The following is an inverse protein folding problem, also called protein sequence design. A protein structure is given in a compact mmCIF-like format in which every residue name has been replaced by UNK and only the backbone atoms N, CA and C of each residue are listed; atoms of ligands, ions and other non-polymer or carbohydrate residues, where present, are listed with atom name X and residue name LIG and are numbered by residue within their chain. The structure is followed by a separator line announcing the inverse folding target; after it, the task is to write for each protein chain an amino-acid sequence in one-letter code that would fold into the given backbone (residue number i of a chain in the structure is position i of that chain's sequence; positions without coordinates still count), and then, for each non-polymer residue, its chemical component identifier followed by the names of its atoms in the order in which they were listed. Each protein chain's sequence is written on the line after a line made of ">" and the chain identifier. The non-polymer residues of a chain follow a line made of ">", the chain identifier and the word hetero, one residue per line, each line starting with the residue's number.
data_IF_990386831148
#
_entry.id   IF_990386831148
#
_cell.length_a   1.000
_cell.length_b   1.000
_cell.length_c   1.000
_cell.angle_alpha   90.00
_cell.angle_beta   90.00
_cell.angle_gamma   90.00
#
_symmetry.space_group_name_H-M   'P 1'
#
loop_
_entity.id
_entity.type
_entity.pdbx_description
1 polymer ?
#
# COMPACT_ATOMS: atom_id res chain seq x y z
N UNK A 1 33.76 4.58 -32.46
CA UNK A 1 32.47 3.05 -33.10
C UNK A 1 32.71 2.04 -32.56
N UNK A 2 31.85 1.34 -31.17
CA UNK A 2 31.44 0.06 -31.38
C UNK A 2 30.16 0.38 -30.45
N UNK A 3 29.12 0.13 -31.68
CA UNK A 3 27.60 0.04 -31.35
C UNK A 3 27.46 -1.55 -30.93
N UNK A 4 27.58 -1.69 -29.19
CA UNK A 4 27.21 -2.83 -28.92
C UNK A 4 25.28 -2.95 -28.69
N UNK A 5 24.85 -3.70 -29.51
CA UNK A 5 23.30 -4.23 -29.30
C UNK A 5 23.22 -4.75 -28.75
N UNK A 6 22.27 -4.65 -27.54
CA UNK A 6 21.48 -5.82 -26.77
C UNK A 6 20.49 -6.32 -27.27
N UNK A 7 19.97 -7.41 -27.17
CA UNK A 7 19.45 -8.40 -27.96
C UNK A 7 18.10 -8.82 -27.35
N UNK A 8 16.76 -8.06 -27.58
CA UNK A 8 15.44 -8.65 -27.16
C UNK A 8 15.25 -9.58 -27.21
N UNK A 9 14.78 -11.00 -26.70
CA UNK A 9 14.45 -11.70 -26.70
C UNK A 9 12.97 -11.90 -26.50
N UNK A 10 11.73 -11.78 -27.00
CA UNK A 10 10.57 -12.18 -26.89
C UNK A 10 10.34 -13.79 -26.83
N UNK A 11 9.22 -14.01 -25.44
CA UNK A 11 8.62 -14.95 -25.15
C UNK A 11 7.19 -14.57 -25.65
N UNK A 12 6.80 -15.34 -26.51
CA UNK A 12 5.00 -15.08 -26.81
C UNK A 12 4.59 -16.47 -26.53
N UNK A 13 3.58 -16.26 -25.54
CA UNK A 13 2.52 -17.52 -25.67
C UNK A 13 1.16 -16.58 -25.55
N UNK A 14 0.27 -17.07 -26.38
CA UNK A 14 -0.35 -16.24 -26.87
C UNK A 14 -1.92 -17.18 -26.12
N UNK A 15 -3.34 -16.17 -25.89
CA UNK A 15 -4.15 -16.60 -26.15
C UNK A 15 -4.88 -16.96 -24.03
N UNK A 16 -5.87 -16.16 -23.53
CA UNK A 16 -7.53 -15.50 -24.45
C UNK A 16 -8.01 -13.94 -23.85
N UNK A 17 -8.70 -13.56 -25.16
CA UNK A 17 -8.67 -12.50 -24.99
C UNK A 17 -10.15 -11.58 -24.09
N UNK A 18 -9.71 -10.41 -24.22
CA UNK A 18 -10.91 -8.95 -23.65
C UNK A 18 -10.26 -7.96 -24.54
N UNK A 19 -11.22 -7.33 -25.49
CA UNK A 19 -11.10 -6.34 -26.02
C UNK A 19 -11.00 -5.26 -25.37
N UNK A 20 -9.87 -4.24 -25.15
CA UNK A 20 -10.05 -3.16 -24.97
C UNK A 20 -8.41 -2.13 -25.58
N UNK A 21 -8.92 -1.63 -26.59
CA UNK A 21 -7.58 -0.81 -27.44
C UNK A 21 -7.34 0.51 -26.28
N UNK A 22 -6.79 0.14 -25.59
CA UNK A 22 -5.86 1.60 -25.61
C UNK A 22 -4.98 1.91 -26.54
N UNK A 23 -5.32 3.31 -26.35
CA UNK A 23 -4.59 4.12 -27.59
C UNK A 23 -3.04 4.47 -26.54
N UNK A 24 -2.36 3.84 -26.94
CA UNK A 24 -0.98 4.91 -26.28
C UNK A 24 -0.53 6.60 -27.28
N UNK A 25 -1.32 7.06 -26.83
CA UNK A 25 -0.73 8.63 -27.20
C UNK A 25 0.66 8.74 -26.80
N UNK A 26 1.55 8.70 -27.83
CA UNK A 26 3.13 8.76 -27.72
C UNK A 26 2.63 10.84 -27.93
N UNK A 27 2.38 11.10 -26.83
CA UNK A 27 3.05 12.69 -26.86
C UNK A 27 4.38 12.65 -26.99
N UNK A 28 4.74 13.10 -28.22
CA UNK A 28 6.56 13.68 -28.25
C UNK A 28 6.70 14.28 -27.55
N UNK A 29 7.40 13.66 -26.05
CA UNK A 29 7.83 14.78 -25.12
C UNK A 29 9.14 15.39 -25.84
N UNK A 30 9.26 16.95 -25.96
CA UNK A 30 10.22 17.61 -26.78
C UNK A 30 11.73 17.09 -24.97
N UNK A 31 12.63 16.97 -26.50
CA UNK A 31 14.16 16.50 -25.09
C UNK A 31 14.51 17.73 -24.87
N UNK A 32 14.16 18.83 -24.86
CA UNK A 32 15.17 19.91 -24.44
C UNK A 32 14.22 20.46 -22.87
N UNK A 33 13.56 19.72 -22.03
CA UNK A 33 13.24 19.93 -20.88
C UNK A 33 13.19 18.75 -19.96
N UNK A 34 14.67 17.92 -20.34
CA UNK A 34 14.84 17.08 -19.27
C UNK A 34 15.70 17.79 -18.04
N UNK A 35 14.63 17.75 -17.22
CA UNK A 35 15.46 18.01 -15.55
C UNK A 35 16.32 17.11 -15.61
N UNK A 36 17.44 17.57 -15.50
CA UNK A 36 18.65 16.63 -15.02
C UNK A 36 18.86 16.13 -13.70
N UNK A 37 18.46 14.99 -13.72
CA UNK A 37 18.10 14.71 -11.79
C UNK A 37 19.32 15.17 -11.05
N UNK A 38 19.35 15.28 -9.75
CA UNK A 38 20.83 15.65 -9.33
C UNK A 38 21.84 14.72 -8.95
N UNK A 39 23.35 14.75 -9.70
CA UNK A 39 24.02 14.04 -9.28
C UNK A 39 23.92 13.14 -7.26
N UNK A 40 23.32 13.93 -6.59
CA UNK A 40 23.58 13.80 -4.90
C UNK A 40 22.05 12.59 -5.15
N UNK A 41 21.02 12.80 -5.56
CA UNK A 41 20.35 11.51 -5.78
C UNK A 41 20.40 10.73 -6.52
N UNK A 42 21.41 10.34 -7.50
CA UNK A 42 21.96 9.67 -8.42
C UNK A 42 22.89 8.62 -7.53
N UNK A 43 23.79 9.48 -6.65
CA UNK A 43 24.48 8.66 -5.90
C UNK A 43 24.06 8.06 -4.79
N UNK A 44 22.78 8.62 -4.34
CA UNK A 44 21.80 7.57 -3.21
C UNK A 44 21.32 6.60 -3.50
N UNK A 45 21.06 6.54 -4.88
CA UNK A 45 20.54 5.40 -5.21
C UNK A 45 21.11 4.31 -5.90
N UNK A 46 22.23 4.38 -6.11
CA UNK A 46 23.56 3.67 -6.75
C UNK A 46 24.03 3.14 -5.33
N UNK A 47 24.39 3.81 -4.05
CA UNK A 47 24.26 3.54 -2.88
C UNK A 47 23.39 2.18 -2.13
N UNK A 48 22.24 2.61 -2.42
CA UNK A 48 21.03 1.56 -1.78
C UNK A 48 20.95 0.34 -2.90
N UNK A 49 21.34 0.40 -4.63
CA UNK A 49 21.51 -0.77 -5.40
C UNK A 49 22.92 -1.08 -4.85
N UNK A 50 23.86 -0.83 -4.33
CA UNK A 50 25.23 -1.59 -3.68
C UNK A 50 24.61 -2.45 -2.45
N UNK A 51 24.47 -1.86 -1.70
CA UNK A 51 23.97 -2.46 -0.39
C UNK A 51 22.56 -3.66 -0.61
N UNK A 52 22.13 -3.58 -1.50
CA UNK A 52 21.13 -4.61 -1.98
C UNK A 52 21.73 -6.11 -2.84
N UNK A 53 22.57 -5.34 -3.30
CA UNK A 53 23.37 -6.40 -4.26
C UNK A 53 24.59 -7.32 -2.97
N UNK A 54 24.83 -6.34 -2.32
CA UNK A 54 25.91 -6.89 -1.51
C UNK A 54 24.79 -7.80 -0.43
N UNK A 55 23.66 -7.51 0.61
CA UNK A 55 22.76 -8.41 1.21
C UNK A 55 22.16 -9.46 0.54
N UNK A 56 21.95 -9.32 -0.42
CA UNK A 56 21.45 -10.39 -1.65
C UNK A 56 19.83 -10.79 -0.91
N UNK A 57 18.84 -10.04 -0.75
CA UNK A 57 17.72 -10.18 -0.50
C UNK A 57 16.92 -11.62 -1.24
N UNK A 58 15.98 -11.94 -0.33
CA UNK A 58 15.39 -13.16 -0.84
C UNK A 58 14.20 -13.40 -0.27
N UNK A 59 12.97 -12.93 -0.94
CA UNK A 59 11.71 -13.36 -1.02
C UNK A 59 11.22 -14.73 0.06
N UNK A 60 10.91 -14.49 1.32
CA UNK A 60 10.47 -15.52 2.22
C UNK A 60 8.53 -15.72 2.26
N UNK A 61 7.38 -14.61 2.42
CA UNK A 61 6.66 -14.27 2.38
C UNK A 61 5.97 -13.19 2.11
N UNK A 62 4.65 -13.14 0.85
CA UNK A 62 4.10 -12.17 1.11
C UNK A 62 4.77 -10.61 1.40
N UNK A 63 5.19 -10.03 0.08
CA UNK A 63 6.73 -8.87 0.77
C UNK A 63 8.07 -9.10 1.50
N UNK A 64 7.66 -9.88 2.26
CA UNK A 64 9.07 -10.29 3.63
C UNK A 64 9.95 -10.32 2.64
N UNK A 65 11.09 -10.16 3.11
CA UNK A 65 12.70 -10.85 2.80
C UNK A 65 13.43 -11.15 3.71
N UNK A 66 14.25 -12.12 3.63
CA UNK A 66 15.37 -12.43 4.09
C UNK A 66 16.54 -11.92 3.14
N UNK A 67 17.82 -11.68 4.05
CA UNK A 67 19.18 -11.35 3.85
C UNK A 67 20.39 -12.07 3.87
N UNK A 68 21.47 -12.44 3.48
CA UNK A 68 22.65 -13.29 3.79
C UNK A 68 22.99 -13.39 4.76
N UNK A 69 22.66 -12.42 5.99
CA UNK A 69 23.11 -12.76 7.48
C UNK A 69 21.85 -12.92 7.95
N UNK A 70 20.47 -13.47 7.09
CA UNK A 70 19.30 -13.92 8.07
C UNK A 70 18.72 -13.16 8.77
N UNK A 71 19.05 -11.45 8.35
CA UNK A 71 17.87 -10.61 9.09
C UNK A 71 16.61 -10.44 8.30
N UNK A 72 15.86 -10.03 8.37
CA UNK A 72 14.20 -9.93 7.61
C UNK A 72 14.25 -8.65 7.69
N UNK A 73 13.45 -8.15 6.30
CA UNK A 73 12.64 -6.55 5.70
C UNK A 73 11.75 -7.28 5.18
N UNK A 74 10.55 -5.83 5.45
CA UNK A 74 9.50 -6.19 4.49
C UNK A 74 10.01 -5.00 3.13
N UNK A 75 9.39 -5.48 2.19
CA UNK A 75 9.88 -4.48 0.66
C UNK A 75 9.16 -3.14 0.78
N UNK A 76 10.30 -2.16 0.31
CA UNK A 76 9.56 -0.86 0.40
C UNK A 76 10.39 -0.15 -1.23
N UNK A 77 9.97 0.96 -1.31
CA UNK A 77 10.45 2.01 -2.01
C UNK A 77 10.78 3.39 -1.85
N UNK A 78 11.62 3.79 -2.10
CA UNK A 78 11.64 5.44 -1.48
C UNK A 78 11.72 6.19 -3.00
N UNK A 79 10.87 7.21 -2.90
CA UNK A 79 10.83 7.78 -4.08
C UNK A 79 11.75 8.88 -4.01
N UNK A 80 12.77 9.33 -4.88
CA UNK A 80 13.55 10.34 -4.75
C UNK A 80 13.14 11.96 -5.71
N UNK A 81 13.05 11.78 -6.82
CA UNK A 81 12.36 12.68 -7.72
C UNK A 81 11.37 12.37 -8.29
N UNK A 82 10.13 12.78 -8.34
CA UNK A 82 8.61 12.11 -8.77
C UNK A 82 8.77 12.49 -10.79
N UNK A 83 7.66 11.14 -11.36
CA UNK A 83 6.96 10.61 -10.59
C UNK A 83 7.54 8.88 -10.19
N UNK A 84 8.85 8.77 -10.72
CA UNK A 84 9.11 7.37 -10.52
C UNK A 84 10.79 6.94 -10.24
N UNK A 85 11.25 8.00 -9.90
CA UNK A 85 12.92 8.12 -9.59
C UNK A 85 13.34 7.79 -8.67
N UNK A 86 13.56 6.72 -7.81
CA UNK A 86 13.68 6.13 -6.51
C UNK A 86 14.71 4.94 -6.57
N UNK A 87 14.35 4.28 -5.40
CA UNK A 87 15.33 3.02 -4.60
C UNK A 87 14.52 1.99 -4.32
N UNK A 88 14.74 0.67 -4.26
CA UNK A 88 14.16 -0.29 -2.94
C UNK A 88 14.69 -0.11 -2.29
N UNK A 89 14.31 -0.38 -0.93
CA UNK A 89 15.58 -0.51 0.41
C UNK A 89 14.15 -2.26 1.27
N UNK A 90 14.98 -2.27 2.24
CA UNK A 90 13.93 -3.29 2.84
C UNK A 90 13.78 -2.72 4.50
N UNK A 91 13.08 -2.62 5.40
CA UNK A 91 13.04 -1.83 6.54
C UNK A 91 12.82 -2.85 6.78
N UNK A 92 14.29 -3.47 8.20
CA UNK A 92 14.13 -4.18 8.80
C UNK A 92 13.35 -3.96 10.29
N UNK A 93 13.16 -2.72 10.72
CA UNK A 93 12.58 -1.90 11.97
C UNK A 93 10.92 -2.11 11.87
N UNK A 94 10.49 -1.55 12.96
CA UNK A 94 8.79 -1.48 13.08
C UNK A 94 8.83 -0.01 13.08
N UNK A 95 8.07 1.08 12.29
CA UNK A 95 8.18 2.33 12.65
C UNK A 95 7.38 2.98 13.89
N UNK A 96 8.08 2.44 14.63
CA UNK A 96 7.70 2.52 16.78
C UNK A 96 8.82 3.32 16.75
N UNK A 97 8.33 4.17 17.74
CA UNK A 97 9.17 5.10 18.61
C UNK A 97 10.88 3.96 19.10
N UNK A 98 11.27 3.00 19.32
CA UNK A 98 11.71 2.28 19.26
C UNK A 98 12.88 1.19 18.44
N UNK A 99 12.12 1.71 16.92
CA UNK A 99 12.85 1.03 15.72
C UNK A 99 12.94 -0.76 16.14
N UNK A 100 11.74 -0.96 16.69
CA UNK A 100 11.84 -2.18 17.24
C UNK A 100 12.11 -3.58 15.99
N UNK A 101 13.13 -4.02 15.88
CA UNK A 101 13.56 -5.41 15.03
C UNK A 101 12.39 -6.24 14.37
N UNK A 102 12.07 -6.45 13.33
CA UNK A 102 11.29 -7.18 12.78
C UNK A 102 11.45 -8.36 13.43
N UNK A 103 12.21 -9.12 12.86
CA UNK A 103 12.89 -10.31 13.98
C UNK A 103 12.71 -10.44 15.20
N UNK A 104 12.27 -10.04 15.67
CA UNK A 104 12.12 -9.79 17.77
C UNK A 104 10.60 -10.07 17.35
N UNK A 105 10.22 -10.30 16.41
CA UNK A 105 8.02 -9.62 17.03
C UNK A 105 7.86 -10.53 15.71
N UNK A 106 7.96 -11.08 14.61
CA UNK A 106 7.52 -11.33 13.75
C UNK A 106 7.69 -12.78 13.25
N UNK A 107 6.07 -13.75 13.85
CA UNK A 107 6.50 -15.28 13.22
C UNK A 107 6.02 -15.50 11.96
N UNK A 108 7.36 -15.56 11.41
CA UNK A 108 7.55 -16.34 9.74
C UNK A 108 6.69 -17.54 9.27
N UNK A 109 6.36 -18.38 10.41
CA UNK A 109 5.64 -19.62 10.03
C UNK A 109 3.79 -19.34 9.75
N UNK A 110 3.61 -18.34 10.29
CA UNK A 110 2.27 -17.78 10.16
C UNK A 110 1.70 -15.92 9.24
N UNK A 111 3.13 -15.56 9.70
CA UNK A 111 2.97 -14.11 8.50
C UNK A 111 2.15 -14.62 7.52
N UNK A 112 1.66 -13.26 7.04
CA UNK A 112 0.85 -13.45 5.51
C UNK A 112 0.04 -12.14 5.34
N UNK A 113 -0.21 -11.47 4.48
CA UNK A 113 -0.82 -10.55 3.59
C UNK A 113 -2.47 -10.82 3.84
N UNK A 114 -3.03 -10.05 4.45
CA UNK A 114 -4.71 -10.38 4.39
C UNK A 114 -5.24 -9.41 3.40
N UNK A 115 -4.64 -8.32 3.24
CA UNK A 115 -5.26 -7.16 1.74
C UNK A 115 -4.20 -6.35 1.57
N UNK A 116 -4.72 -5.44 0.23
CA UNK A 116 -4.00 -4.33 0.00
C UNK A 116 -2.58 -4.71 -1.02
N UNK A 117 -1.95 -3.63 -0.63
CA UNK A 117 -0.64 -3.18 -1.20
C UNK A 117 0.14 -2.10 -0.90
N UNK A 118 0.84 -1.80 -1.83
CA UNK A 118 1.57 -0.24 -1.38
C UNK A 118 1.05 1.26 -1.06
N UNK A 119 -0.36 1.29 -1.43
CA UNK A 119 -0.31 2.04 -0.86
C UNK A 119 -1.55 1.93 0.73
N UNK A 120 -1.13 0.62 1.27
CA UNK A 120 -2.26 0.45 2.21
C UNK A 120 -2.03 -0.95 2.24
N UNK A 121 -1.71 -1.79 3.24
CA UNK A 121 -2.00 -3.03 3.49
C UNK A 121 -1.74 -3.60 4.68
N UNK A 122 -2.70 -4.71 5.11
CA UNK A 122 -2.90 -5.45 6.24
C UNK A 122 -2.33 -6.60 6.16
N UNK A 123 -1.65 -6.89 7.13
CA UNK A 123 -1.01 -8.42 7.50
C UNK A 123 -1.13 -8.99 8.51
N UNK A 124 -0.98 -10.59 9.24
CA UNK A 124 -1.10 -11.13 9.82
C UNK A 124 0.02 -12.12 10.12
N UNK A 125 0.25 -12.67 11.70
CA UNK A 125 0.43 -13.54 12.08
C UNK A 125 -0.22 -14.01 13.66
N UNK A 126 0.31 -15.32 13.85
CA UNK A 126 -0.44 -15.76 14.76
C UNK A 126 -0.49 -15.09 16.29
N UNK A 127 0.03 -13.91 16.44
CA UNK A 127 0.25 -13.09 17.52
C UNK A 127 -0.10 -11.65 17.10
N UNK A 128 0.28 -11.43 16.46
CA UNK A 128 -0.09 -9.81 15.81
C UNK A 128 -1.01 -9.38 14.07
N UNK A 129 -1.27 -8.31 14.27
CA UNK A 129 -1.81 -7.71 13.50
C UNK A 129 -0.53 -6.50 12.68
N UNK A 130 -0.43 -6.58 11.49
CA UNK A 130 0.41 -5.35 10.83
C UNK A 130 -0.43 -4.42 9.89
N UNK A 131 0.07 -3.64 10.03
CA UNK A 131 -0.37 -2.18 8.89
C UNK A 131 1.09 -1.60 8.43
N UNK A 132 0.88 -1.89 6.83
CA UNK A 132 1.48 -1.14 6.33
C UNK A 132 0.99 0.07 5.35
N UNK A 133 1.81 1.62 5.00
CA UNK A 133 1.21 2.41 3.82
C UNK A 133 2.45 2.92 3.45
N UNK A 134 2.30 3.10 1.88
CA UNK A 134 3.35 3.97 1.03
C UNK A 134 3.55 5.21 1.34
N UNK A 135 4.28 6.02 1.64
CA UNK A 135 4.26 7.34 1.45
C UNK A 135 5.71 7.56 0.17
N UNK A 136 5.75 9.26 -0.02
CA UNK A 136 7.09 9.05 -1.03
C UNK A 136 8.37 9.41 -0.09
N UNK A 137 8.11 9.15 1.18
CA UNK A 137 9.44 9.23 2.39
C UNK A 137 9.53 7.46 2.70
N UNK A 138 8.97 6.84 1.84
CA UNK A 138 9.32 5.31 1.90
C UNK A 138 7.63 4.76 3.00
N UNK A 139 7.83 3.33 3.02
CA UNK A 139 6.79 3.09 3.44
C UNK A 139 7.07 2.78 5.21
N UNK A 140 5.74 2.57 5.97
CA UNK A 140 5.63 2.29 6.98
C UNK A 140 5.26 1.42 7.41
N UNK A 141 5.76 0.49 8.44
CA UNK A 141 5.26 -0.47 8.80
C UNK A 141 5.14 -1.13 10.38
N UNK A 142 4.32 -1.37 11.09
CA UNK A 142 3.64 -1.39 12.06
C UNK A 142 2.81 -2.01 12.61
N UNK A 143 2.97 -2.59 14.39
CA UNK A 143 1.68 -3.35 14.56
C UNK A 143 0.70 -2.90 15.08
N UNK A 144 -0.61 -3.40 15.15
CA UNK A 144 -1.72 -3.00 15.79
C UNK A 144 -2.02 -3.30 16.76
N UNK A 145 -1.52 -2.71 17.87
CA UNK A 145 -1.66 -3.23 19.12
C UNK A 145 -2.92 -3.52 19.90
N UNK A 146 -3.77 -2.69 19.41
CA UNK A 146 -5.39 -2.65 19.92
C UNK A 146 -6.49 -3.84 18.88
N UNK A 147 -5.56 -4.24 17.83
CA UNK A 147 -6.27 -5.08 16.84
C UNK A 147 -6.97 -6.63 17.63
N UNK A 148 -8.02 -7.24 17.95
CA UNK A 148 -8.35 -8.56 18.01
C UNK A 148 -7.93 -9.15 16.75
N UNK A 149 -7.54 -9.84 17.04
CA UNK A 149 -6.63 -11.02 16.56
C UNK A 149 -7.63 -12.30 15.35
N UNK A 150 -8.48 -12.48 16.40
CA UNK A 150 -9.50 -13.47 16.47
C UNK A 150 -11.02 -12.67 15.31
N UNK A 151 -10.72 -11.47 15.88
CA UNK A 151 -12.49 -11.41 15.19
C UNK A 151 -11.66 -9.71 13.65
N UNK A 152 -10.23 -9.68 13.45
CA UNK A 152 -10.24 -8.85 12.20
C UNK A 152 -10.24 -9.82 11.00
N UNK A 153 -11.12 -8.14 10.37
CA UNK A 153 -11.25 -8.85 8.86
C UNK A 153 -11.38 -7.30 7.91
N UNK A 154 -11.00 -8.11 6.42
CA UNK A 154 -10.95 -7.23 5.47
C UNK A 154 -12.55 -7.01 5.37
N UNK A 155 -12.96 -5.90 5.20
CA UNK A 155 -14.56 -5.66 4.96
C UNK A 155 -14.31 -5.67 3.35
N UNK A 156 -13.11 -4.51 2.46
CA UNK A 156 -13.09 -4.32 1.18
C UNK A 156 -11.92 -4.02 1.14
N UNK A 157 -11.83 -3.09 -0.43
CA UNK A 157 -10.29 -2.75 -0.71
C UNK A 157 -9.97 -1.54 -0.06
N UNK A 158 -10.95 -0.95 1.31
CA UNK A 158 -10.75 0.30 1.43
C UNK A 158 -10.99 0.14 3.16
N UNK A 159 -11.15 -0.74 3.72
CA UNK A 159 -11.01 -0.87 5.06
C UNK A 159 -11.12 -2.01 5.68
N UNK A 160 -11.07 -2.34 7.01
CA UNK A 160 -10.88 -3.83 7.56
C UNK A 160 -11.37 -3.37 8.93
N UNK A 161 -11.97 -4.51 9.71
CA UNK A 161 -12.40 -4.25 10.97
C UNK A 161 -12.51 -5.22 12.50
N UNK A 162 -12.24 -5.04 13.44
CA UNK A 162 -12.65 -6.14 14.12
C UNK A 162 -13.46 -5.89 15.34
N UNK A 163 -13.73 -6.64 16.12
CA UNK A 163 -15.17 -6.18 17.15
C UNK A 163 -15.23 -5.31 17.89
N UNK A 164 -14.15 -4.46 18.06
CA UNK A 164 -14.49 -3.27 19.15
C UNK A 164 -13.53 -2.20 17.89
N UNK A 165 -12.94 -2.01 16.59
CA UNK A 165 -12.13 -1.09 16.01
C UNK A 165 -12.63 -1.27 14.35
N UNK A 166 -12.46 -0.03 13.89
CA UNK A 166 -12.35 -0.03 12.30
C UNK A 166 -11.28 0.62 11.60
N UNK A 167 -10.34 0.41 10.94
CA UNK A 167 -9.54 0.42 10.28
C UNK A 167 -9.54 0.84 8.70
N UNK A 168 -9.08 2.22 8.52
CA UNK A 168 -8.88 1.88 7.18
C UNK A 168 -7.56 1.66 6.36
N UNK A 169 -7.47 1.40 4.91
CA UNK A 169 -6.51 0.64 4.59
C UNK A 169 -5.28 1.43 4.90
N UNK A 170 -5.50 2.84 4.41
CA UNK A 170 -3.86 3.99 4.30
C UNK A 170 -4.07 4.42 5.93
N UNK A 171 -4.28 4.33 6.48
CA UNK A 171 -4.32 5.42 7.37
C UNK A 171 -4.42 4.82 8.83
N UNK A 172 -5.14 3.39 8.54
CA UNK A 172 -4.85 2.65 10.17
C UNK A 172 -6.20 3.20 10.77
N UNK A 173 -6.10 3.21 12.10
CA UNK A 173 -7.64 3.28 13.08
C UNK A 173 -8.17 4.38 12.72
N UNK A 174 -9.16 3.88 12.52
CA UNK A 174 -10.92 5.21 12.47
C UNK A 174 -10.79 5.66 14.07
N UNK A 175 -10.86 6.45 15.01
CA UNK A 175 -11.19 6.64 16.05
C UNK A 175 -12.49 6.62 16.34
N UNK A 176 -13.08 6.44 16.86
CA UNK A 176 -14.62 6.54 17.51
C UNK A 176 -15.71 5.81 16.65
N UNK A 177 -15.23 5.30 15.96
CA UNK A 177 -16.12 4.66 14.93
C UNK A 177 -16.76 3.49 15.46
N UNK A 178 -18.25 3.70 15.36
CA UNK A 178 -18.97 2.24 16.06
C UNK A 178 -18.50 0.93 15.15
N UNK A 179 -17.73 0.22 15.23
CA UNK A 179 -17.42 -0.80 14.52
C UNK A 179 -18.31 -2.30 14.45
N UNK A 180 -19.35 -2.04 15.30
CA UNK A 180 -20.39 -2.90 15.48
C UNK A 180 -21.26 -2.88 14.61
N UNK A 181 -21.86 -1.83 14.13
CA UNK A 181 -22.66 -0.94 13.15
C UNK A 181 -22.30 -0.30 12.30
N UNK A 182 -20.95 -0.39 11.71
CA UNK A 182 -20.28 0.23 10.44
C UNK A 182 -20.05 -0.89 9.44
N UNK A 183 -20.74 -0.17 8.53
CA UNK A 183 -21.31 -0.86 7.05
C UNK A 183 -20.13 0.04 5.76
N UNK A 184 -19.98 -0.42 5.17
CA UNK A 184 -18.83 0.04 3.82
C UNK A 184 -19.98 0.20 2.60
N UNK A 185 -19.41 0.84 1.88
CA UNK A 185 -20.67 1.29 0.58
C UNK A 185 -19.16 -0.22 -0.35
N UNK A 186 -19.92 -1.06 -0.91
CA UNK A 186 -19.75 -2.23 -1.54
C UNK A 186 -18.72 -1.48 -2.94
N UNK A 187 -18.05 -1.87 -3.91
CA UNK A 187 -17.86 -1.53 -5.07
C UNK A 187 -18.74 -1.36 -5.98
N UNK A 188 -18.97 -0.16 -6.07
CA UNK A 188 -19.85 0.42 -7.12
C UNK A 188 -18.92 1.56 -8.01
N UNK A 189 -19.43 1.05 -9.46
CA UNK A 189 -18.26 1.01 -10.41
C UNK A 189 -18.42 2.97 -11.08
N UNK A 190 -19.91 3.67 -10.26
CA UNK A 190 -19.95 4.77 -10.32
C UNK A 190 -19.92 5.89 -9.56
N UNK A 191 -19.06 5.28 -8.43
CA UNK A 191 -18.71 6.27 -7.29
C UNK A 191 -16.96 5.85 -6.86
N UNK A 192 -16.13 6.92 -7.33
CA UNK A 192 -14.86 6.83 -6.60
C UNK A 192 -14.96 7.02 -5.61
N UNK A 193 -13.70 6.23 -4.53
CA UNK A 193 -13.22 6.29 -3.32
C UNK A 193 -13.94 5.70 -2.36
N UNK A 194 -13.31 5.45 -1.01
CA UNK A 194 -13.73 5.03 -0.22
C UNK A 194 -15.02 5.87 0.86
N UNK A 195 -16.05 4.58 0.90
CA UNK A 195 -17.31 5.56 1.61
C UNK A 195 -17.94 4.63 3.18
N UNK A 196 -18.11 4.81 3.74
CA UNK A 196 -18.94 4.09 4.87
C UNK A 196 -19.34 4.84 5.36
N UNK A 197 -20.61 4.39 6.30
CA UNK A 197 -21.21 4.61 7.64
C UNK A 197 -20.90 3.85 8.71
N UNK A 198 -21.56 4.85 9.84
CA UNK A 198 -21.94 3.56 11.48
C UNK A 198 -22.91 4.52 11.66
N UNK A 199 -23.54 4.07 13.45
CA UNK A 199 -24.79 4.69 13.45
C UNK A 199 -24.87 6.12 13.84
N UNK A 200 -23.73 6.63 13.83
CA UNK A 200 -23.87 8.18 13.79
C UNK A 200 -22.86 8.89 12.81
N UNK A 201 -22.03 8.46 12.23
CA UNK A 201 -21.15 9.17 11.21
C UNK A 201 -21.32 8.43 9.84
N UNK A 202 -21.24 9.48 8.64
CA UNK A 202 -21.06 9.30 7.66
C UNK A 202 -19.50 9.21 7.27
N UNK A 203 -18.45 8.20 6.80
CA UNK A 203 -17.08 8.36 5.94
C UNK A 203 -17.02 8.60 4.68
N UNK A 204 -15.53 9.40 4.41
CA UNK A 204 -14.75 8.96 3.64
C UNK A 204 -13.54 9.30 3.34
N UNK A 205 -12.83 7.54 3.15
CA UNK A 205 -11.71 7.11 3.55
C UNK A 205 -11.63 6.82 5.48
N UNK A 206 -11.27 7.47 5.89
CA UNK A 206 -10.59 7.98 7.71
C UNK A 206 -11.48 8.89 8.58
N UNK A 207 -12.08 10.34 7.27
CA UNK A 207 -13.11 11.07 7.69
C UNK A 207 -13.79 11.27 7.93
N UNK A 208 -14.41 11.84 9.25
CA UNK A 208 -15.83 12.01 9.19
C UNK A 208 -16.56 12.95 8.36
N UNK A 209 -17.85 13.00 7.65
CA UNK A 209 -18.07 13.97 6.92
C UNK A 209 -19.12 15.00 7.41
N UNK A 210 -18.70 16.33 7.04
CA UNK A 210 -19.39 17.07 8.36
C UNK A 210 -20.78 18.01 7.11
N UNK A 211 -21.57 18.66 7.65
CA UNK A 211 -22.92 18.90 7.38
C UNK A 211 -22.84 19.78 6.04
N UNK A 212 -21.40 20.10 6.00
CA UNK A 212 -20.85 20.80 4.52
C UNK A 212 -20.98 19.66 3.37
N UNK A 213 -20.02 18.56 3.83
CA UNK A 213 -19.85 17.71 2.46
C UNK A 213 -21.67 16.57 2.47
N UNK A 214 -22.37 16.81 3.36
CA UNK A 214 -23.34 16.21 3.39
C UNK A 214 -24.29 16.87 2.27
N UNK A 215 -24.32 18.03 1.73
CA UNK A 215 -24.89 18.85 0.35
C UNK A 215 -24.47 18.95 -0.59
N UNK A 216 -23.10 18.13 -1.01
CA UNK A 216 -22.72 17.57 -2.41
C UNK A 216 -23.42 16.85 -3.06
N UNK A 217 -23.61 16.76 -4.49
CA UNK A 217 -24.72 16.24 -5.08
C UNK A 217 -24.13 14.50 -4.86
N UNK A 218 -22.85 14.71 -5.25
CA UNK A 218 -22.57 13.26 -5.06
C UNK A 218 -22.61 12.48 -4.26
N UNK A 219 -21.77 13.38 -2.59
CA UNK A 219 -22.19 12.31 -1.61
C UNK A 219 -23.54 12.29 -0.83
N UNK A 220 -24.66 12.92 -1.45
CA UNK A 220 -26.27 12.70 -1.71
C UNK A 220 -26.50 11.24 -1.79
N UNK A 221 -25.89 11.44 -3.22
CA UNK A 221 -26.39 9.48 -4.20
C UNK A 221 -25.70 8.62 -3.19
N UNK A 222 -24.11 8.50 -2.38
CA UNK A 222 -23.51 7.91 -1.92
C UNK A 222 -24.27 7.37 -0.42
N UNK A 223 -24.86 8.44 -0.23
CA UNK A 223 -25.00 8.30 1.61
C UNK A 223 -26.72 7.72 1.46
N UNK A 224 -27.63 7.82 0.48
CA UNK A 224 -28.80 7.06 -0.35
C UNK A 224 -28.40 5.63 -0.61
N UNK A 225 -27.17 5.42 -1.23
CA UNK A 225 -26.95 3.76 -1.68
C UNK A 225 -26.45 3.19 -0.21
N UNK A 226 -25.65 4.04 0.74
CA UNK A 226 -24.88 3.22 2.25
C UNK A 226 -26.54 3.19 3.14
N UNK A 227 -27.46 4.19 2.79
CA UNK A 227 -28.94 3.98 3.84
C UNK A 227 -29.60 2.60 3.65
N UNK A 228 -29.45 2.20 2.12
CA UNK A 228 -30.48 1.04 1.47
C UNK A 228 -30.02 -0.33 1.38
N UNK A 229 -28.74 -0.16 2.51
CA UNK A 229 -27.45 -1.74 3.01
C UNK A 229 -28.10 -2.14 4.42
#
# INVERSE_FOLDING_TARGET
>A
MKKTFFLLTFITAFGCNSTGVYKEEQQLVDNDTVNKISPELVERKMQADSINQALKWKEIADGLYVNKDGEIGIWSFRLLDPPDYGYVYYQTCFSDENQTPLNSVIDLNTFRLLAGGGFGAYYQDKGHVYHSFGTTGGSNFSVQDEADLKTFKILNDCYAKDKNHVYEMRFGLIKDADAKTFKVLDNDAEVEGCYAKDKINYYRGSYVLQQNDLNIPEVKRVIGLLNKQ
#
